data_IF_762973196197
#
_entry.id   IF_762973196197
#
_cell.length_a   1.000
_cell.length_b   1.000
_cell.length_c   1.000
_cell.angle_alpha   90.00
_cell.angle_beta   90.00
_cell.angle_gamma   90.00
#
_symmetry.space_group_name_H-M   'P 1'
#
loop_
_entity.id
_entity.type
_entity.pdbx_description
1 polymer ?
#
# COMPACT_ATOMS: atom_id res chain seq x y z
N UNK A 1 20.71 15.94 13.31
CA UNK A 1 20.28 15.64 12.12
C UNK A 1 18.76 14.57 12.81
N UNK A 2 17.61 14.31 12.05
CA UNK A 2 16.89 13.68 12.80
C UNK A 2 16.71 12.58 11.37
N UNK A 3 16.54 12.05 11.29
CA UNK A 3 16.24 10.98 10.03
C UNK A 3 14.55 9.55 10.98
N UNK A 4 14.12 9.85 9.92
CA UNK A 4 12.86 9.08 10.07
C UNK A 4 12.97 7.92 9.38
N UNK A 5 12.61 6.43 9.96
CA UNK A 5 12.28 5.33 8.84
C UNK A 5 10.74 5.43 9.10
N UNK A 6 9.65 4.65 7.92
CA UNK A 6 8.66 4.62 8.02
C UNK A 6 8.00 2.96 7.01
N UNK A 7 7.23 2.99 8.52
CA UNK A 7 6.62 1.44 7.71
C UNK A 7 5.32 0.71 8.16
N UNK A 8 5.05 0.08 8.06
CA UNK A 8 3.68 -0.63 8.38
C UNK A 8 3.53 -2.14 8.44
N UNK A 9 2.92 -2.65 9.85
CA UNK A 9 3.23 -4.11 10.01
C UNK A 9 1.79 -5.10 9.83
N UNK A 10 0.72 -4.15 9.28
CA UNK A 10 -0.35 -4.95 8.97
C UNK A 10 -0.29 -5.42 7.35
N UNK A 11 -1.35 -5.99 7.00
CA UNK A 11 -1.48 -6.60 5.58
C UNK A 11 -2.70 -6.45 4.62
N UNK A 12 -2.57 -6.66 3.87
CA UNK A 12 -4.28 -6.38 2.97
C UNK A 12 -4.50 -8.64 3.20
N UNK A 13 -5.76 -8.46 2.95
CA UNK A 13 -6.23 -9.74 3.11
C UNK A 13 -5.19 -11.10 1.97
N UNK A 14 -5.23 -12.25 2.02
CA UNK A 14 -4.17 -13.47 0.78
C UNK A 14 -4.94 -13.35 -0.15
N UNK A 15 -6.16 -13.19 0.08
CA UNK A 15 -7.42 -13.16 -1.17
C UNK A 15 -7.15 -14.91 -1.61
N UNK A 16 -7.38 -15.63 -2.81
CA UNK A 16 -7.28 -17.05 -2.73
C UNK A 16 -6.46 -17.61 -2.79
N UNK A 17 -6.17 -18.54 -1.28
CA UNK A 17 -5.78 -19.51 -0.86
C UNK A 17 -4.81 -20.49 -1.27
N UNK A 18 -5.52 -21.03 -2.46
CA UNK A 18 -5.02 -21.88 -3.19
C UNK A 18 -3.68 -21.64 -4.49
N UNK A 19 -4.26 -19.93 -4.49
CA UNK A 19 -3.11 -19.41 -5.43
C UNK A 19 -1.92 -19.35 -5.07
N UNK A 20 -1.72 -19.69 -3.65
CA UNK A 20 -0.50 -19.73 -2.97
C UNK A 20 0.25 -20.74 -2.90
N UNK A 21 1.84 -20.74 -3.38
CA UNK A 21 3.07 -21.77 -3.65
C UNK A 21 2.74 -22.53 -2.23
N UNK A 22 2.62 -21.80 -0.89
CA UNK A 22 3.08 -21.85 0.40
C UNK A 22 1.38 -21.61 1.05
N UNK A 23 1.59 -21.65 2.35
CA UNK A 23 0.18 -20.86 3.10
C UNK A 23 1.20 -19.57 3.47
N UNK A 24 0.04 -18.27 3.17
CA UNK A 24 0.89 -17.28 3.28
C UNK A 24 1.09 -16.52 4.15
N UNK A 25 0.63 -17.57 5.78
CA UNK A 25 1.28 -17.04 7.04
C UNK A 25 2.12 -17.78 7.54
N UNK A 26 2.68 -18.99 6.74
CA UNK A 26 3.48 -19.61 7.06
C UNK A 26 5.65 -19.60 7.33
N UNK A 27 5.46 -18.26 6.57
CA UNK A 27 7.03 -17.64 6.62
C UNK A 27 7.71 -18.92 6.20
N UNK A 28 7.32 -19.19 5.18
CA UNK A 28 8.20 -20.63 4.07
C UNK A 28 9.14 -19.77 4.14
N UNK A 29 10.84 -20.15 4.00
CA UNK A 29 12.05 -20.35 3.31
C UNK A 29 12.37 -21.52 2.72
N UNK A 30 12.28 -21.28 0.92
CA UNK A 30 12.82 -21.87 0.37
C UNK A 30 13.92 -21.37 -0.58
N UNK A 31 15.23 -21.94 -0.61
CA UNK A 31 16.28 -21.45 -0.94
C UNK A 31 16.70 -20.10 -0.67
N UNK A 32 16.69 -19.16 -0.88
CA UNK A 32 16.90 -17.54 -0.74
C UNK A 32 15.76 -16.74 -0.66
N UNK A 33 14.67 -17.35 -0.88
CA UNK A 33 13.03 -16.81 -0.70
C UNK A 33 12.34 -16.89 0.47
N UNK A 34 11.82 -15.86 0.65
CA UNK A 34 11.14 -15.78 2.17
C UNK A 34 9.51 -15.59 1.48
N UNK A 35 8.71 -16.80 1.50
CA UNK A 35 7.58 -16.46 1.02
C UNK A 35 6.59 -16.73 2.39
N UNK A 36 5.25 -15.48 2.42
CA UNK A 36 4.58 -14.77 2.79
C UNK A 36 3.57 -13.46 2.74
N UNK A 37 2.48 -13.40 2.83
CA UNK A 37 2.09 -11.92 2.67
C UNK A 37 2.47 -11.21 3.86
N UNK A 38 2.91 -9.83 3.50
CA UNK A 38 4.08 -9.20 4.07
C UNK A 38 5.20 -9.05 4.04
N UNK A 39 5.71 -10.22 3.52
CA UNK A 39 7.15 -10.54 3.28
C UNK A 39 8.00 -9.13 2.28
N UNK A 40 7.38 -8.83 1.37
CA UNK A 40 7.98 -8.10 0.55
C UNK A 40 7.47 -6.79 0.93
N UNK A 41 6.15 -6.65 1.32
CA UNK A 41 5.25 -5.13 1.79
C UNK A 41 4.87 -5.54 2.95
N UNK A 42 5.55 -4.96 4.13
CA UNK A 42 6.53 -4.28 3.89
C UNK A 42 7.35 -4.42 4.98
N UNK A 43 7.40 -6.06 5.97
CA UNK A 43 7.91 -6.32 6.84
C UNK A 43 9.56 -6.58 6.75
N UNK A 44 10.03 -7.52 5.53
CA UNK A 44 11.36 -7.30 5.04
C UNK A 44 12.11 -5.74 4.80
N UNK A 45 11.37 -4.56 5.01
CA UNK A 45 12.11 -3.35 5.15
C UNK A 45 11.99 -3.00 6.00
N UNK A 46 11.10 -3.41 7.17
CA UNK A 46 11.48 -2.96 8.37
C UNK A 46 12.84 -3.58 8.90
N UNK A 47 12.60 -5.29 7.95
CA UNK A 47 14.08 -5.76 9.21
C UNK A 47 14.67 -4.91 8.24
N UNK A 48 15.36 -4.87 7.34
CA UNK A 48 16.59 -4.41 6.80
C UNK A 48 16.77 -3.02 7.48
N UNK A 49 15.93 -2.23 7.88
CA UNK A 49 16.52 -1.16 8.53
C UNK A 49 17.12 -1.36 9.99
N UNK A 50 16.03 -2.37 10.42
CA UNK A 50 16.30 -2.18 11.44
C UNK A 50 17.85 -2.77 11.89
N UNK A 51 18.45 -4.09 10.98
CA UNK A 51 20.06 -4.56 10.70
C UNK A 51 21.06 -3.46 10.80
N UNK A 52 20.18 -2.71 9.30
CA UNK A 52 21.23 -1.61 9.12
C UNK A 52 21.48 -0.11 10.03
N UNK A 53 20.72 -0.25 11.12
CA UNK A 53 20.51 0.91 12.24
C UNK A 53 21.13 0.23 13.18
N UNK A 54 21.53 -1.16 13.20
CA UNK A 54 21.86 -1.54 14.22
C UNK A 54 23.82 -1.90 13.91
N UNK A 55 23.93 -2.06 13.04
CA UNK A 55 25.80 -2.00 12.41
C UNK A 55 26.07 -0.71 12.56
N UNK A 56 25.19 0.37 12.41
CA UNK A 56 25.45 1.30 12.02
C UNK A 56 25.75 2.55 13.50
N UNK A 57 25.01 2.40 14.40
CA UNK A 57 25.32 2.50 15.30
C UNK A 57 26.22 2.11 15.95
N UNK A 58 26.56 0.50 15.90
CA UNK A 58 28.26 -0.39 16.52
C UNK A 58 29.04 0.41 15.71
N UNK A 59 29.34 0.32 14.53
CA UNK A 59 30.25 1.18 13.87
C UNK A 59 30.69 2.93 14.43
N UNK A 60 29.52 3.36 14.62
CA UNK A 60 29.77 4.63 15.06
C UNK A 60 29.47 4.97 16.58
N UNK A 61 29.86 3.91 17.27
CA UNK A 61 29.15 4.22 18.64
C UNK A 61 29.47 5.47 19.56
N UNK A 62 30.59 6.00 19.24
CA UNK A 62 31.36 7.15 19.65
C UNK A 62 31.05 9.00 18.81
N UNK A 63 30.49 8.96 17.52
CA UNK A 63 30.71 10.15 16.49
C UNK A 63 29.44 10.50 16.05
N UNK A 64 28.48 9.42 16.82
CA UNK A 64 27.12 9.52 15.95
C UNK A 64 26.40 10.54 17.00
N UNK A 65 26.02 12.03 16.05
CA UNK A 65 25.54 13.44 16.56
C UNK A 65 23.97 13.33 16.20
N UNK A 66 23.70 12.64 16.45
CA UNK A 66 21.80 12.36 15.65
C UNK A 66 20.79 11.90 16.42
N UNK A 67 19.14 11.50 15.44
CA UNK A 67 18.66 10.93 15.66
C UNK A 67 17.50 10.11 15.04
N UNK A 68 17.76 8.42 15.01
CA UNK A 68 16.91 8.05 14.40
C UNK A 68 15.99 7.47 14.83
N UNK A 69 14.46 7.27 14.41
CA UNK A 69 13.14 7.15 14.73
C UNK A 69 12.40 5.98 13.77
N UNK A 70 12.18 5.31 14.35
CA UNK A 70 10.64 4.28 13.16
C UNK A 70 9.91 4.96 13.82
N UNK A 71 8.91 4.81 12.52
CA UNK A 71 7.12 5.29 12.24
C UNK A 71 6.92 3.96 12.06
N UNK A 72 6.35 2.97 12.82
CA UNK A 72 5.51 2.23 12.78
C UNK A 72 4.16 2.14 12.83
N UNK A 73 3.46 2.04 11.80
CA UNK A 73 2.30 1.84 11.92
C UNK A 73 1.33 0.00 11.63
N UNK A 74 0.28 0.21 12.03
CA UNK A 74 -0.75 -1.26 11.93
C UNK A 74 -2.18 -0.91 11.32
N UNK A 75 -2.14 0.25 11.14
CA UNK A 75 -2.94 0.83 10.04
C UNK A 75 -2.85 1.53 8.80
N UNK A 76 -2.43 0.82 7.88
CA UNK A 76 -2.04 1.39 6.37
C UNK A 76 -2.33 0.96 5.47
N UNK A 77 -3.05 -0.34 5.28
CA UNK A 77 -3.17 -1.16 4.15
C UNK A 77 -4.98 -1.20 4.23
N UNK A 78 -5.46 -0.45 4.87
CA UNK A 78 -7.25 -0.50 5.09
C UNK A 78 -7.51 1.43 5.14
N UNK A 79 -8.45 1.73 6.06
CA UNK A 79 -8.68 3.08 6.31
C UNK A 79 -7.51 4.07 6.52
N UNK A 80 -6.44 3.59 6.92
CA UNK A 80 -5.49 4.40 7.77
C UNK A 80 -5.60 5.47 8.61
N UNK A 81 -6.81 5.59 9.50
CA UNK A 81 -7.27 6.53 10.01
C UNK A 81 -6.23 6.49 11.54
N UNK A 82 -6.07 5.17 12.02
CA UNK A 82 -5.43 5.36 13.11
C UNK A 82 -3.86 5.06 12.74
N UNK A 83 -3.24 5.08 11.76
CA UNK A 83 -1.92 5.01 11.54
C UNK A 83 -1.07 6.19 11.52
N UNK A 84 -0.50 6.66 10.58
CA UNK A 84 0.28 7.33 10.00
C UNK A 84 -0.04 9.29 10.42
N UNK A 85 -1.26 9.46 10.19
CA UNK A 85 -1.91 10.60 10.34
C UNK A 85 -1.85 11.10 11.48
N UNK A 86 -2.07 9.78 13.09
CA UNK A 86 -2.19 9.87 13.91
C UNK A 86 -0.30 10.20 14.78
N UNK A 87 0.38 9.50 14.17
CA UNK A 87 1.70 9.58 14.63
C UNK A 87 2.32 11.23 14.46
N UNK A 88 1.77 11.24 12.86
CA UNK A 88 2.30 12.89 12.69
C UNK A 88 1.54 13.77 13.27
N UNK A 89 0.05 13.51 13.76
CA UNK A 89 0.29 14.40 14.45
C UNK A 89 0.38 14.99 15.67
N UNK A 90 0.76 13.24 16.42
CA UNK A 90 1.14 12.98 17.93
C UNK A 90 3.03 13.87 17.89
N UNK A 91 3.75 13.33 16.97
CA UNK A 91 4.89 14.23 16.75
C UNK A 91 5.21 15.85 16.34
N UNK A 92 4.11 15.95 16.04
CA UNK A 92 4.08 17.83 16.08
C UNK A 92 3.27 18.11 17.63
N UNK A 93 2.53 17.62 18.17
CA UNK A 93 1.77 18.59 19.39
C UNK A 93 3.12 18.06 20.95
N UNK A 94 4.20 17.22 20.16
CA UNK A 94 5.04 16.60 20.80
C UNK A 94 6.40 17.70 20.28
N UNK A 95 6.64 18.85 19.71
CA UNK A 95 7.41 19.08 18.70
C UNK A 95 8.68 18.42 18.11
N UNK A 96 8.38 17.07 17.89
CA UNK A 96 9.08 16.46 16.96
C UNK A 96 9.04 16.57 15.76
N UNK A 97 10.12 17.07 14.91
CA UNK A 97 10.56 16.94 13.44
C UNK A 97 11.48 16.44 13.14
N UNK A 98 11.01 15.78 11.87
CA UNK A 98 12.15 14.78 11.18
C UNK A 98 12.89 15.86 9.89
N UNK A 99 14.20 15.56 9.38
CA UNK A 99 14.96 16.26 8.69
C UNK A 99 14.51 16.01 7.17
N UNK A 100 14.32 14.45 7.56
CA UNK A 100 14.52 13.76 6.55
C UNK A 100 13.59 11.92 6.60
N UNK A 101 13.08 11.81 5.88
CA UNK A 101 11.82 9.93 5.92
C UNK A 101 12.24 9.73 4.79
N UNK A 102 12.67 8.30 4.85
CA UNK A 102 12.72 7.11 4.20
C UNK A 102 11.19 6.17 4.31
N UNK A 103 10.98 6.07 3.00
CA UNK A 103 9.34 4.91 2.93
C UNK A 103 9.51 3.44 3.02
N UNK A 104 9.56 2.57 3.60
CA UNK A 104 10.05 1.27 3.52
C UNK A 104 9.47 0.40 2.25
N UNK A 105 8.47 1.15 1.40
CA UNK A 105 7.52 0.74 0.72
C UNK A 105 8.89 0.16 -0.21
N UNK A 106 8.26 -1.63 -0.78
CA UNK A 106 8.82 -1.56 -2.54
C UNK A 106 8.75 -1.47 -3.31
N UNK A 107 9.59 -0.49 -3.97
CA UNK A 107 10.19 0.04 -5.41
C UNK A 107 10.66 -0.43 -6.38
N UNK A 108 11.47 -1.40 -6.19
CA UNK A 108 12.32 -2.05 -6.95
C UNK A 108 11.65 -3.25 -8.30
N UNK A 109 11.99 -3.02 -9.28
CA UNK A 109 11.67 -3.96 -10.94
C UNK A 109 12.43 -4.95 -10.85
N UNK A 110 13.43 -5.12 -10.84
CA UNK A 110 14.05 -6.24 -11.62
C UNK A 110 15.72 -6.94 -11.10
N UNK A 111 15.84 -5.57 -9.66
CA UNK A 111 17.01 -6.32 -8.96
C UNK A 111 16.72 -4.76 -7.40
N UNK A 112 17.34 -5.20 -6.86
CA UNK A 112 17.01 -4.70 -5.32
C UNK A 112 17.78 -3.44 -5.64
N UNK A 113 16.75 -2.47 -4.97
CA UNK A 113 17.70 -0.59 -5.16
C UNK A 113 18.12 -0.24 -6.66
N UNK A 114 17.13 -0.55 -7.83
CA UNK A 114 17.46 -0.55 -9.49
C UNK A 114 16.26 0.89 -9.27
N UNK A 115 15.53 0.95 -8.29
CA UNK A 115 14.41 1.99 -8.32
C UNK A 115 13.95 2.94 -6.97
N UNK A 116 13.88 4.09 -6.80
CA UNK A 116 13.70 5.02 -6.13
C UNK A 116 12.05 6.02 -6.21
N UNK A 117 11.11 5.48 -5.72
CA UNK A 117 10.09 6.46 -5.97
C UNK A 117 10.34 8.14 -4.92
N UNK A 118 10.15 9.08 -5.59
CA UNK A 118 11.13 10.26 -4.79
C UNK A 118 9.55 11.32 -4.77
N UNK A 119 7.90 10.54 -4.73
CA UNK A 119 6.39 10.64 -5.16
C UNK A 119 5.76 9.60 -5.57
N UNK A 120 4.45 10.79 -5.34
CA UNK A 120 3.32 9.38 -5.39
C UNK A 120 2.65 10.21 -6.04
N UNK A 121 1.22 9.44 -6.37
CA UNK A 121 0.41 10.31 -7.44
C UNK A 121 -0.44 9.91 -5.91
N UNK A 122 -2.00 10.59 -5.89
CA UNK A 122 -3.42 10.74 -5.16
C UNK A 122 -4.11 9.62 -5.43
N UNK A 123 -4.70 8.89 -4.55
CA UNK A 123 -5.78 7.97 -4.94
C UNK A 123 -7.52 8.42 -4.64
N UNK A 124 -7.96 8.15 -5.49
CA UNK A 124 -9.36 8.11 -4.94
C UNK A 124 -10.25 6.87 -5.44
N UNK A 125 -11.22 6.67 -4.26
CA UNK A 125 -11.69 5.02 -4.48
C UNK A 125 -13.56 6.40 -4.73
N UNK A 126 -13.87 5.56 -5.69
CA UNK A 126 -15.48 5.77 -6.05
C UNK A 126 -16.48 4.71 -5.42
N UNK A 127 -17.59 5.01 -4.21
CA UNK A 127 -18.38 4.05 -3.85
C UNK A 127 -19.71 4.92 -5.34
N UNK A 128 -20.21 3.72 -5.67
CA UNK A 128 -20.97 3.88 -6.75
C UNK A 128 -22.41 2.69 -6.57
N UNK A 129 -23.26 3.25 -6.19
CA UNK A 129 -24.51 2.56 -6.26
C UNK A 129 -25.55 2.89 -7.00
N UNK A 130 -25.94 2.11 -8.03
CA UNK A 130 -27.29 1.87 -8.63
C UNK A 130 -28.26 1.11 -8.73
N UNK A 131 -29.62 1.86 -7.86
CA UNK A 131 -30.67 1.48 -7.85
C UNK A 131 -31.44 1.31 -9.44
N UNK A 132 -32.17 0.40 -9.08
CA UNK A 132 -33.02 -0.23 -10.44
C UNK A 132 -34.00 -1.07 -10.51
N UNK A 133 -34.71 -1.01 -11.34
CA UNK A 133 -36.04 -2.11 -11.60
C UNK A 133 -35.64 -2.90 -12.52
N UNK A 134 -35.54 -4.53 -11.94
CA UNK A 134 -34.94 -5.56 -12.57
C UNK A 134 -36.34 -5.61 -13.97
N UNK A 135 -35.34 -5.71 -15.00
CA UNK A 135 -35.81 -5.81 -16.14
C UNK A 135 -34.96 -6.75 -17.36
N UNK A 136 -36.09 -7.35 -18.26
CA UNK A 136 -35.36 -8.67 -19.42
C UNK A 136 -34.74 -7.35 -20.34
N UNK A 137 -33.25 -7.48 -20.38
CA UNK A 137 -32.48 -7.32 -21.49
C UNK A 137 -33.03 -7.20 -22.87
N UNK A 138 -33.99 -7.41 -23.16
CA UNK A 138 -34.67 -7.25 -24.87
C UNK A 138 -36.36 -5.75 -24.82
N UNK A 139 -36.03 -6.03 -23.55
CA UNK A 139 -37.28 -4.86 -23.26
C UNK A 139 -36.86 -3.69 -22.86
N UNK A 140 -35.65 -3.12 -23.20
CA UNK A 140 -35.03 -1.61 -22.84
C UNK A 140 -36.04 -0.40 -22.59
N UNK A 141 -36.96 -0.68 -22.72
CA UNK A 141 -37.93 0.54 -22.90
C UNK A 141 -38.34 0.66 -21.09
N UNK A 142 -38.82 -0.62 -20.54
CA UNK A 142 -39.41 -0.95 -19.23
C UNK A 142 -38.20 -0.60 -18.64
N UNK A 143 -37.52 -0.63 -18.37
CA UNK A 143 -36.37 -0.79 -17.27
C UNK A 143 -34.98 0.17 -17.93
N UNK A 144 -35.33 1.45 -17.21
CA UNK A 144 -34.30 2.35 -17.53
C UNK A 144 -32.89 2.02 -16.97
N UNK A 145 -32.22 1.77 -18.19
CA UNK A 145 -30.75 1.37 -17.74
C UNK A 145 -29.69 2.48 -17.87
N UNK A 146 -29.81 3.30 -16.75
CA UNK A 146 -28.58 4.23 -16.33
C UNK A 146 -27.61 4.29 -16.85
N UNK A 147 -27.12 3.52 -17.28
CA UNK A 147 -25.47 3.22 -17.92
C UNK A 147 -25.52 2.85 -19.42
N UNK A 148 -25.87 3.46 -20.57
CA UNK A 148 -24.76 2.98 -21.59
C UNK A 148 -23.74 3.47 -21.10
N UNK A 149 -22.90 2.05 -22.03
CA UNK A 149 -21.58 1.86 -21.72
C UNK A 149 -20.55 2.83 -22.41
N UNK A 150 -19.44 3.27 -21.88
CA UNK A 150 -17.94 3.10 -22.47
C UNK A 150 -17.02 3.04 -20.99
N UNK A 151 -17.13 2.30 -20.74
CA UNK A 151 -15.61 1.69 -20.10
C UNK A 151 -15.28 0.41 -20.67
N UNK A 152 -13.98 0.40 -21.70
CA UNK A 152 -13.51 -0.31 -22.71
C UNK A 152 -13.56 -2.09 -21.88
N UNK A 153 -14.55 -3.01 -22.07
CA UNK A 153 -14.49 -4.00 -21.46
C UNK A 153 -14.88 -5.05 -20.16
N UNK A 154 -15.95 -4.21 -19.53
CA UNK A 154 -15.92 -5.23 -18.63
C UNK A 154 -17.57 -5.44 -18.61
N UNK A 155 -18.02 -6.29 -18.37
CA UNK A 155 -19.88 -6.63 -17.95
C UNK A 155 -20.10 -6.28 -16.36
N UNK A 156 -20.59 -5.63 -16.10
CA UNK A 156 -21.86 -5.55 -15.28
C UNK A 156 -22.57 -6.11 -14.90
N UNK A 157 -23.10 -7.04 -13.86
CA UNK A 157 -23.35 -8.11 -13.22
C UNK A 157 -24.36 -7.10 -11.98
N UNK A 158 -25.63 -7.26 -12.19
CA UNK A 158 -26.35 -6.50 -11.17
C UNK A 158 -26.40 -7.40 -9.89
N UNK A 159 -25.59 -7.05 -9.10
CA UNK A 159 -25.26 -7.51 -7.63
C UNK A 159 -24.15 -6.76 -6.99
N UNK A 160 -24.96 -6.27 -5.43
CA UNK A 160 -23.65 -4.91 -4.55
C UNK A 160 -22.35 -5.93 -4.55
N UNK A 161 -21.47 -5.52 -5.27
CA UNK A 161 -20.25 -5.40 -5.39
C UNK A 161 -19.57 -4.04 -4.80
N UNK A 162 -18.73 -4.75 -3.92
CA UNK A 162 -17.50 -3.70 -4.08
C UNK A 162 -16.47 -3.97 -4.65
N UNK A 163 -15.89 -2.90 -5.30
CA UNK A 163 -14.52 -3.07 -6.29
C UNK A 163 -13.66 -2.50 -5.67
N UNK A 164 -12.27 -3.27 -5.28
CA UNK A 164 -10.83 -2.50 -5.72
C UNK A 164 -10.55 -1.97 -6.52
N UNK A 165 -9.75 -0.71 -5.59
CA UNK A 165 -9.18 0.42 -6.77
C UNK A 165 -8.95 -0.09 -8.03
N UNK A 166 -9.39 -0.01 -9.25
CA UNK A 166 -8.61 0.00 -10.93
C UNK A 166 -7.92 1.33 -11.38
N UNK A 167 -6.11 0.85 -11.38
CA UNK A 167 -5.67 1.68 -11.62
C UNK A 167 -6.09 2.67 -13.10
N UNK A 168 -6.26 3.26 -13.45
CA UNK A 168 -6.51 4.20 -14.12
C UNK A 168 -4.90 4.51 -14.91
N UNK A 169 -4.48 3.68 -16.18
CA UNK A 169 -3.74 4.36 -16.88
C UNK A 169 -4.05 5.71 -17.60
N UNK A 170 -3.91 7.02 -17.36
CA UNK A 170 -3.92 7.91 -18.38
C UNK A 170 -3.16 9.22 -17.60
N UNK A 171 -1.83 9.33 -18.47
CA UNK A 171 -0.85 10.19 -18.56
C UNK A 171 -2.15 11.52 -19.34
N UNK A 172 -1.64 12.75 -18.69
CA UNK A 172 -2.11 13.79 -19.74
C UNK A 172 -0.48 13.90 -20.06
N UNK A 173 -0.19 14.43 -21.82
CA UNK A 173 0.24 15.10 -22.26
C UNK A 173 0.40 16.26 -21.86
N UNK A 174 1.81 16.49 -21.64
CA UNK A 174 2.04 18.07 -21.37
C UNK A 174 2.28 18.85 -22.82
N UNK A 175 1.33 20.03 -23.08
CA UNK A 175 1.67 20.48 -23.87
C UNK A 175 2.41 21.94 -23.48
#
# INVERSE_FOLDING_TARGET
>A
KHLAFAGHTDVVPPGNLNSWKYPPFSAKIDGDKLYGRGSEDMKSNIACFISATHDFLTANQKSFDGKLSFIITGDEENLAINGTQKIMKWTKDNNITFDQCIVGEPTSNNSVGDKIKIGRRGSITFFISVKGIQGHTANSQEAPVLFKRDLSGHSFVSEEHCFSPLWAKGSPKAS
#
